data_IF_019273756680
#
_entry.id   IF_019273756680
#
_cell.length_a   1.000
_cell.length_b   1.000
_cell.length_c   1.000
_cell.angle_alpha   90.00
_cell.angle_beta   90.00
_cell.angle_gamma   90.00
#
_symmetry.space_group_name_H-M   'P 1'
#
loop_
_entity.id
_entity.type
_entity.pdbx_description
1 polymer ?
#
# COMPACT_ATOMS: atom_id res chain seq x y z
N UNK A 1 -94.82 -3.50 -21.97
CA UNK A 1 -94.73 -3.05 -20.48
C UNK A 1 -93.51 -4.44 -20.23
N UNK A 2 -92.02 -3.51 -20.01
CA UNK A 2 -91.23 -4.46 -19.13
C UNK A 2 -89.75 -3.31 -19.82
N UNK A 3 -89.84 -2.19 -19.27
CA UNK A 3 -88.03 -2.17 -18.82
C UNK A 3 -87.78 -1.36 -18.19
N UNK A 4 -87.01 -1.41 -16.73
CA UNK A 4 -85.92 -0.24 -16.78
C UNK A 4 -85.06 -1.37 -15.33
N UNK A 5 -83.89 -1.30 -15.71
CA UNK A 5 -82.57 -0.83 -14.58
C UNK A 5 -83.05 -1.10 -13.12
N UNK A 6 -82.42 -2.16 -12.53
CA UNK A 6 -81.63 -2.73 -11.39
C UNK A 6 -80.04 -2.86 -11.66
N UNK A 7 -79.66 -1.12 -11.89
CA UNK A 7 -77.74 -1.76 -12.14
C UNK A 7 -77.23 -0.42 -10.94
N UNK A 8 -77.30 -0.48 -9.84
CA UNK A 8 -76.50 0.44 -8.69
C UNK A 8 -76.92 -0.18 -7.50
N UNK A 9 -76.06 -1.29 -6.66
CA UNK A 9 -75.45 -1.05 -5.55
C UNK A 9 -74.92 -2.40 -5.00
N UNK A 10 -73.63 -2.68 -5.92
CA UNK A 10 -72.35 -3.67 -5.37
C UNK A 10 -70.84 -2.68 -5.17
N UNK A 11 -70.92 -1.19 -4.15
CA UNK A 11 -70.61 -0.49 -3.49
C UNK A 11 -70.37 0.43 -2.33
N UNK A 12 -70.90 -0.47 -1.84
CA UNK A 12 -70.50 -0.19 -0.21
C UNK A 12 -70.09 -1.22 1.23
N UNK A 13 -69.30 -2.20 0.77
CA UNK A 13 -68.63 -3.02 1.56
C UNK A 13 -67.29 -2.89 1.83
N UNK A 14 -66.15 -2.39 1.08
CA UNK A 14 -65.02 -2.02 0.78
C UNK A 14 -64.39 -1.28 1.99
N UNK A 15 -65.07 -0.04 2.59
CA UNK A 15 -64.54 0.88 3.49
C UNK A 15 -63.84 0.73 4.89
N UNK A 16 -64.12 -0.95 5.14
CA UNK A 16 -63.90 -1.50 6.90
C UNK A 16 -62.53 -2.33 6.81
N UNK A 17 -62.48 -2.49 5.39
CA UNK A 17 -60.76 -3.17 5.60
C UNK A 17 -59.40 -1.89 5.54
N UNK A 18 -59.68 -1.00 4.96
CA UNK A 18 -58.43 -0.21 4.59
C UNK A 18 -58.04 0.81 6.17
N UNK A 19 -59.25 0.86 7.29
CA UNK A 19 -58.42 1.20 8.92
C UNK A 19 -57.93 0.75 9.65
N UNK A 20 -57.81 -0.80 9.24
CA UNK A 20 -56.61 -1.37 10.22
C UNK A 20 -55.30 -1.44 9.96
N UNK A 21 -55.04 -0.82 8.76
CA UNK A 21 -53.42 -0.12 8.63
C UNK A 21 -53.20 0.79 8.46
N UNK A 22 -53.74 1.92 9.70
CA UNK A 22 -53.15 3.60 9.82
C UNK A 22 -51.92 3.24 11.04
N UNK A 23 -50.55 3.02 10.45
CA UNK A 23 -49.30 3.02 11.17
C UNK A 23 -49.77 4.39 12.10
N UNK A 24 -49.66 4.55 13.49
CA UNK A 24 -49.39 5.26 14.07
C UNK A 24 -48.34 5.70 13.59
N UNK A 25 -48.40 7.32 13.59
CA UNK A 25 -47.00 8.16 13.27
C UNK A 25 -45.98 7.66 13.71
N UNK A 26 -45.82 7.31 15.24
CA UNK A 26 -45.33 7.12 16.08
C UNK A 26 -44.37 5.74 16.21
N UNK A 27 -45.05 4.41 15.58
CA UNK A 27 -44.40 3.44 15.59
C UNK A 27 -44.19 3.44 14.04
N UNK A 28 -44.31 4.01 13.27
CA UNK A 28 -43.69 3.79 11.51
C UNK A 28 -41.82 4.72 12.12
N UNK A 29 -42.03 5.70 12.68
CA UNK A 29 -40.64 6.36 12.93
C UNK A 29 -40.17 5.79 13.82
N UNK A 30 -40.18 4.95 14.83
CA UNK A 30 -39.56 4.32 15.54
C UNK A 30 -38.61 2.58 14.84
N UNK A 31 -39.79 2.09 13.97
CA UNK A 31 -39.36 1.09 12.95
C UNK A 31 -37.93 2.05 12.19
N UNK A 32 -38.41 2.76 11.39
CA UNK A 32 -37.63 3.55 10.44
C UNK A 32 -36.45 3.80 11.58
N UNK A 33 -36.20 4.20 12.37
CA UNK A 33 -34.82 4.59 13.36
C UNK A 33 -34.24 3.56 13.98
N UNK A 34 -35.24 2.44 14.01
CA UNK A 34 -34.43 1.04 14.63
C UNK A 34 -33.70 0.41 13.06
N UNK A 35 -34.58 0.45 12.26
CA UNK A 35 -33.96 0.10 10.74
C UNK A 35 -32.39 0.66 10.28
N UNK A 36 -32.47 2.20 10.41
CA UNK A 36 -31.57 3.14 9.93
C UNK A 36 -30.13 2.73 11.14
N UNK A 37 -30.27 2.20 12.75
CA UNK A 37 -29.33 1.76 13.13
C UNK A 37 -28.81 0.35 13.36
N UNK A 38 -29.35 -0.01 12.61
CA UNK A 38 -29.18 -1.54 12.48
C UNK A 38 -28.33 -1.03 10.75
N UNK A 39 -28.20 -0.88 10.16
CA UNK A 39 -27.91 -0.41 8.84
C UNK A 39 -26.84 0.18 9.20
N UNK A 40 -26.43 1.80 10.21
CA UNK A 40 -25.48 1.98 10.39
C UNK A 40 -24.62 0.92 11.24
N UNK A 41 -25.03 -0.16 12.20
CA UNK A 41 -24.39 -1.06 12.95
C UNK A 41 -23.72 -1.71 12.04
N UNK A 42 -24.66 -2.79 10.88
CA UNK A 42 -23.95 -3.24 10.06
C UNK A 42 -23.06 -2.65 9.22
N UNK A 43 -22.94 -1.67 8.78
CA UNK A 43 -22.32 -0.99 7.75
C UNK A 43 -20.84 -1.07 8.70
N UNK A 44 -20.65 -0.64 10.03
CA UNK A 44 -19.50 -0.05 10.83
C UNK A 44 -18.90 -1.48 10.93
N UNK A 45 -19.68 -2.59 10.79
CA UNK A 45 -19.45 -4.00 11.46
C UNK A 45 -18.05 -4.58 10.24
N UNK A 46 -19.15 -4.42 9.07
CA UNK A 46 -18.57 -4.84 7.92
C UNK A 46 -17.02 -3.83 7.52
N UNK A 47 -17.28 -2.26 7.83
CA UNK A 47 -15.73 -1.49 7.68
C UNK A 47 -14.53 -2.56 8.33
N UNK A 48 -14.87 -2.50 9.72
CA UNK A 48 -14.15 -3.01 10.86
C UNK A 48 -13.48 -4.40 10.22
N UNK A 49 -14.14 -5.13 9.83
CA UNK A 49 -13.78 -6.91 9.19
C UNK A 49 -13.10 -6.20 7.53
N UNK A 50 -13.32 -5.41 6.71
CA UNK A 50 -12.37 -4.78 5.97
C UNK A 50 -11.23 -4.20 6.19
N UNK A 51 -11.27 -3.85 7.25
CA UNK A 51 -9.90 -3.02 7.65
C UNK A 51 -8.81 -4.08 8.15
N UNK A 52 -9.66 -5.49 8.39
CA UNK A 52 -8.66 -6.46 8.62
C UNK A 52 -7.92 -7.26 7.51
N UNK A 53 -8.40 -6.87 6.23
CA UNK A 53 -7.85 -7.14 5.30
C UNK A 53 -7.12 -6.48 4.74
N UNK A 54 -7.38 -4.86 4.79
CA UNK A 54 -5.90 -3.93 4.09
C UNK A 54 -4.72 -4.09 4.90
N UNK A 55 -4.91 -4.53 6.20
CA UNK A 55 -3.55 -4.52 6.58
C UNK A 55 -2.51 -5.66 6.59
N UNK A 56 -3.51 -6.72 6.09
CA UNK A 56 -2.53 -8.18 6.00
C UNK A 56 -2.05 -8.11 4.58
N UNK A 57 -2.83 -7.28 3.76
CA UNK A 57 -1.80 -6.42 2.64
C UNK A 57 -0.73 -6.04 2.72
N UNK A 58 -0.81 -4.54 3.41
CA UNK A 58 0.20 -4.34 3.69
C UNK A 58 1.29 -4.43 4.32
N UNK A 59 1.01 -5.39 5.48
CA UNK A 59 1.90 -6.27 6.28
C UNK A 59 2.94 -7.53 5.51
N UNK A 60 2.16 -7.75 4.06
CA UNK A 60 2.86 -8.46 3.61
C UNK A 60 3.39 -7.81 2.54
N UNK A 61 3.42 -6.72 2.14
CA UNK A 61 4.23 -5.91 0.47
C UNK A 61 5.11 -5.26 2.12
N UNK A 62 5.00 -4.86 3.00
CA UNK A 62 6.07 -4.54 3.96
C UNK A 62 7.33 -5.39 4.43
N UNK A 63 6.48 -6.88 4.39
CA UNK A 63 7.27 -7.87 4.95
C UNK A 63 8.37 -8.17 3.66
N UNK A 64 7.83 -8.37 2.66
CA UNK A 64 8.78 -8.61 1.05
C UNK A 64 9.47 -7.66 0.94
N UNK A 65 9.32 -6.18 1.35
CA UNK A 65 10.04 -5.37 0.91
C UNK A 65 11.60 -5.24 1.95
N UNK A 66 11.38 -5.22 3.60
CA UNK A 66 11.93 -5.12 4.53
C UNK A 66 12.96 -7.04 4.02
N UNK A 67 12.76 -7.75 3.98
CA UNK A 67 13.33 -9.16 3.22
C UNK A 67 14.37 -8.70 2.57
N UNK A 68 14.30 -8.63 1.40
CA UNK A 68 14.78 -8.30 0.51
C UNK A 68 16.19 -7.02 0.77
N UNK A 69 15.29 -5.88 1.63
CA UNK A 69 16.72 -5.12 1.99
C UNK A 69 17.42 -5.91 3.30
N UNK A 70 16.90 -6.19 3.51
CA UNK A 70 17.92 -7.27 4.50
C UNK A 70 19.01 -8.09 3.69
N UNK A 71 18.49 -8.55 2.91
CA UNK A 71 19.37 -9.51 2.01
C UNK A 71 20.30 -8.66 1.24
N UNK A 72 19.85 -7.27 1.06
CA UNK A 72 21.13 -6.94 -0.03
C UNK A 72 21.95 -6.22 0.58
N UNK A 73 21.81 -5.74 2.36
CA UNK A 73 22.40 -5.38 3.07
C UNK A 73 23.28 -6.51 3.37
N UNK A 74 23.19 -7.55 4.04
CA UNK A 74 24.10 -8.91 4.07
C UNK A 74 24.79 -8.91 2.84
N UNK A 75 24.96 -9.01 1.46
CA UNK A 75 25.28 -8.95 0.52
C UNK A 75 26.38 -7.94 0.54
N UNK A 76 25.84 -6.69 0.48
CA UNK A 76 26.88 -5.40 0.55
C UNK A 76 27.87 -5.81 1.68
N UNK A 77 27.53 -6.08 3.03
CA UNK A 77 28.67 -6.45 4.27
C UNK A 77 29.64 -7.22 3.60
N UNK A 78 28.97 -8.56 3.31
CA UNK A 78 29.73 -9.64 2.58
C UNK A 78 30.80 -9.00 1.42
N UNK A 79 30.37 -7.77 0.56
CA UNK A 79 31.28 -7.56 -0.27
C UNK A 79 32.50 -6.91 0.14
N UNK A 80 31.94 -5.56 1.50
CA UNK A 80 32.81 -4.92 2.01
C UNK A 80 34.02 -5.56 2.66
N UNK A 81 33.26 -7.02 3.34
CA UNK A 81 34.75 -7.75 3.88
C UNK A 81 35.50 -8.01 3.26
N UNK A 82 35.24 -8.74 2.05
CA UNK A 82 35.45 -9.65 0.53
C UNK A 82 36.54 -8.05 0.57
N UNK A 83 36.03 -7.07 0.13
CA UNK A 83 37.03 -5.77 -0.84
C UNK A 83 37.98 -5.21 0.74
N UNK A 84 37.70 -5.42 1.35
CA UNK A 84 38.59 -5.07 2.70
C UNK A 84 39.99 -6.30 3.03
N UNK A 85 38.84 -7.34 2.52
CA UNK A 85 40.87 -8.28 2.59
C UNK A 85 41.16 -8.83 1.04
N UNK A 86 40.67 -8.11 -0.03
CA UNK A 86 41.72 -8.10 -1.01
C UNK A 86 41.80 -7.16 -1.24
N UNK A 87 42.26 -6.16 -0.69
CA UNK A 87 42.92 -4.71 -0.20
C UNK A 87 43.41 -4.76 0.63
N UNK A 88 43.89 -5.82 1.74
CA UNK A 88 44.20 -5.53 2.59
C UNK A 88 45.91 -5.33 2.58
N UNK A 89 46.48 -4.54 2.83
CA UNK A 89 47.91 -3.78 3.10
C UNK A 89 48.96 -4.65 2.60
N UNK A 90 49.09 -5.80 3.47
CA UNK A 90 49.80 -7.09 4.07
C UNK A 90 50.04 -7.48 2.38
N UNK A 91 48.29 -7.85 2.16
CA UNK A 91 48.18 -8.88 0.67
C UNK A 91 49.18 -8.06 -0.48
N UNK A 92 48.91 -7.17 -0.69
CA UNK A 92 49.19 -5.88 -1.37
C UNK A 92 50.87 -6.44 -1.66
N UNK A 93 51.14 -5.45 -0.20
CA UNK A 93 52.83 -5.31 0.19
C UNK A 93 53.86 -6.92 -0.56
N UNK A 94 52.91 -8.35 0.20
CA UNK A 94 53.66 -9.24 -0.46
C UNK A 94 53.30 -9.88 -1.78
N UNK A 95 52.45 -9.14 -2.89
CA UNK A 95 52.20 -9.11 -4.39
C UNK A 95 53.23 -8.14 -5.22
N UNK A 96 53.56 -6.98 -4.58
CA UNK A 96 54.43 -5.98 -4.64
C UNK A 96 55.55 -6.26 -4.52
N UNK A 97 56.29 -6.94 -3.84
CA UNK A 97 57.45 -7.73 -3.19
C UNK A 97 57.94 -8.28 -4.35
N UNK A 98 56.96 -9.51 -4.31
CA UNK A 98 57.04 -10.57 -5.67
C UNK A 98 57.50 -9.91 -7.17
N UNK A 99 56.81 -8.93 -7.29
CA UNK A 99 56.87 -7.96 -8.66
C UNK A 99 57.69 -6.92 -8.77
N UNK A 100 58.92 -7.05 -7.39
CA UNK A 100 59.94 -6.76 -7.68
C UNK A 100 59.72 -4.58 -7.11
N UNK A 101 58.66 -4.70 -6.68
CA UNK A 101 58.51 -3.11 -6.05
C UNK A 101 59.19 -3.00 -4.54
N UNK A 102 59.53 -1.97 -4.89
CA UNK A 102 60.00 -1.45 -3.86
C UNK A 102 59.14 -0.08 -3.01
N UNK A 103 59.11 0.17 -1.80
CA UNK A 103 58.24 1.10 -1.16
C UNK A 103 59.39 2.22 -1.38
N UNK A 104 58.20 3.31 -1.95
CA UNK A 104 59.13 4.78 -2.22
C UNK A 104 59.19 5.40 -0.63
N UNK A 105 60.68 6.43 -0.87
CA UNK A 105 60.27 6.91 0.52
C UNK A 105 59.24 8.62 0.29
N UNK A 106 59.14 8.42 1.86
CA UNK A 106 58.45 9.70 2.24
C UNK A 106 58.56 10.83 1.29
N UNK A 107 59.66 11.49 0.44
CA UNK A 107 60.26 12.69 0.67
C UNK A 107 59.88 12.54 -1.30
N UNK A 108 59.50 11.46 -1.67
CA UNK A 108 59.59 11.35 -3.29
C UNK A 108 58.02 11.43 -3.26
N UNK A 109 57.21 11.38 -2.27
CA UNK A 109 55.90 11.24 -2.21
C UNK A 109 54.91 12.77 -2.69
N UNK A 110 54.30 12.72 -3.98
CA UNK A 110 54.04 13.94 -4.00
C UNK A 110 52.31 14.18 -4.00
N UNK A 111 51.74 14.86 -3.74
CA UNK A 111 50.13 15.11 -3.81
C UNK A 111 49.51 15.72 -4.86
N UNK A 112 49.16 15.25 -5.36
CA UNK A 112 48.36 16.08 -6.55
C UNK A 112 46.56 15.87 -6.52
N UNK A 113 46.46 17.27 -6.66
CA UNK A 113 44.91 17.66 -6.72
C UNK A 113 44.01 17.29 -7.58
N UNK A 114 42.78 16.26 -6.95
CA UNK A 114 42.08 16.19 -7.59
C UNK A 114 41.41 16.79 -8.59
N UNK A 115 41.44 15.85 -9.78
CA UNK A 115 40.84 16.39 -11.13
C UNK A 115 39.32 17.20 -11.50
N UNK A 116 39.38 18.16 -11.86
CA UNK A 116 38.13 18.83 -11.96
C UNK A 116 37.04 18.13 -12.85
N UNK A 117 35.99 17.58 -12.08
CA UNK A 117 34.83 16.79 -13.08
C UNK A 117 34.81 17.02 -14.24
N UNK A 118 35.38 15.57 -14.95
CA UNK A 118 34.61 15.69 -16.51
C UNK A 118 34.05 16.42 -16.63
N UNK A 119 33.95 17.89 -16.95
CA UNK A 119 32.71 18.74 -17.72
C UNK A 119 32.17 18.07 -18.64
N UNK A 120 30.77 17.56 -18.08
CA UNK A 120 29.49 16.94 -18.59
C UNK A 120 29.59 17.09 -20.14
N UNK A 121 30.21 16.49 -21.12
CA UNK A 121 30.02 16.57 -22.71
C UNK A 121 28.76 17.00 -22.95
N UNK A 122 28.62 17.71 -23.05
CA UNK A 122 26.79 17.79 -23.50
C UNK A 122 26.48 17.13 -24.63
N UNK A 123 25.61 16.14 -24.06
CA UNK A 123 24.70 15.05 -25.04
C UNK A 123 24.04 16.00 -26.15
N UNK A 124 24.75 15.62 -27.37
CA UNK A 124 24.24 16.47 -28.25
C UNK A 124 23.19 14.85 -28.58
N UNK A 125 21.80 15.12 -28.19
CA UNK A 125 21.20 14.41 -28.25
C UNK A 125 21.12 14.39 -30.03
N UNK A 126 21.30 12.99 -30.81
CA UNK A 126 20.96 12.71 -32.02
C UNK A 126 19.47 13.17 -32.00
N UNK A 127 18.69 14.27 -33.26
CA UNK A 127 17.56 14.32 -33.40
C UNK A 127 17.12 13.23 -34.12
#
# INVERSE_FOLDING_TARGET
MNDHGNRRALSRTYHLLRSAWAPTPGVGNVIITMVVLAVLATSLAVTQVSRRHDVLRLGYDLSRATDRLHKLRERNRALEVELATLTHPERLRSLATRLGMVPTPADEIRVVPPAPPATEEPDHGHE
#
